data_IF_661145347745
#
_entry.id   IF_661145347745
#
_cell.length_a   1.000
_cell.length_b   1.000
_cell.length_c   1.000
_cell.angle_alpha   90.00
_cell.angle_beta   90.00
_cell.angle_gamma   90.00
#
_symmetry.space_group_name_H-M   'P 1'
#
loop_
_entity.id
_entity.type
_entity.pdbx_description
1 polymer ?
#
# COMPACT_ATOMS: atom_id res chain seq x y z
N UNK A 1 -4.57 -5.44 -15.90
CA UNK A 1 -3.41 -4.57 -15.38
C UNK A 1 -3.04 -4.87 -13.93
N UNK A 2 -1.08 -4.65 -13.97
CA UNK A 2 -0.99 -5.35 -13.07
C UNK A 2 -0.32 -3.87 -11.98
N UNK A 3 0.42 -4.56 -10.72
CA UNK A 3 1.08 -3.12 -10.30
C UNK A 3 2.01 -3.51 -9.18
N UNK A 4 2.71 -2.97 -9.12
CA UNK A 4 4.39 -3.79 -8.57
C UNK A 4 4.99 -3.06 -7.63
N UNK A 5 5.18 -3.54 -6.36
CA UNK A 5 5.24 -3.07 -4.89
C UNK A 5 6.72 -1.78 -5.15
N UNK A 6 6.79 -0.80 -4.85
CA UNK A 6 7.82 0.28 -5.39
C UNK A 6 9.00 -0.15 -4.46
N UNK A 7 9.06 -0.98 -3.47
CA UNK A 7 10.12 -0.95 -2.60
C UNK A 7 10.92 -2.75 -2.80
N UNK A 8 9.58 -3.36 -3.01
CA UNK A 8 10.54 -5.29 -3.38
C UNK A 8 10.52 -5.07 -5.10
N UNK A 9 9.23 -4.59 -5.52
CA UNK A 9 8.83 -5.12 -6.94
C UNK A 9 8.04 -6.74 -7.35
N UNK A 10 7.04 -6.57 -5.83
CA UNK A 10 6.51 -7.62 -6.06
C UNK A 10 5.05 -7.04 -6.68
N UNK A 11 4.40 -8.00 -7.99
CA UNK A 11 3.76 -7.96 -8.47
C UNK A 11 2.25 -8.10 -7.90
N UNK A 12 1.37 -7.12 -8.29
CA UNK A 12 0.01 -7.90 -7.51
C UNK A 12 -1.08 -7.22 -8.77
N UNK A 13 -2.06 -8.17 -8.63
CA UNK A 13 -3.42 -7.78 -9.24
C UNK A 13 -4.32 -6.62 -9.36
N UNK A 14 -4.63 -5.63 -8.32
CA UNK A 14 -5.21 -5.04 -7.80
C UNK A 14 -4.08 -4.23 -7.00
N UNK A 15 -4.66 -2.83 -7.23
CA UNK A 15 -3.91 -1.81 -6.12
C UNK A 15 -4.07 -2.38 -4.51
N UNK A 16 -5.40 -2.65 -4.30
CA UNK A 16 -5.43 -3.32 -2.87
C UNK A 16 -4.89 -4.04 -2.55
N UNK A 17 -4.24 -4.97 -3.21
CA UNK A 17 -3.44 -6.39 -3.14
C UNK A 17 -2.28 -6.38 -2.67
N UNK A 18 -1.73 -4.51 -3.81
CA UNK A 18 -0.28 -4.11 -2.87
C UNK A 18 -0.83 -3.61 -1.89
N UNK A 19 -1.27 -2.56 -2.03
CA UNK A 19 -1.31 -2.28 -0.42
C UNK A 19 -1.81 -3.01 0.86
N UNK A 20 -2.38 -4.24 0.69
CA UNK A 20 -1.98 -5.02 1.99
C UNK A 20 -0.86 -5.97 1.81
N UNK A 21 -0.07 -5.88 0.71
CA UNK A 21 1.02 -6.34 0.84
C UNK A 21 2.02 -5.39 1.71
N UNK A 22 2.03 -4.52 1.30
CA UNK A 22 2.97 -3.37 1.42
C UNK A 22 2.65 -2.98 3.29
N UNK A 23 1.30 -2.76 3.93
CA UNK A 23 1.18 -2.40 5.00
C UNK A 23 1.30 -4.57 5.99
N UNK A 24 1.09 -5.21 5.11
CA UNK A 24 1.73 -6.58 5.35
C UNK A 24 3.11 -7.00 6.21
N UNK A 25 3.98 -6.07 5.24
CA UNK A 25 5.22 -6.52 5.07
C UNK A 25 5.80 -5.62 6.61
N UNK A 26 5.74 -4.95 6.87
CA UNK A 26 5.69 -3.55 7.97
C UNK A 26 6.98 -3.69 8.50
N UNK A 27 8.08 -4.17 7.50
CA UNK A 27 9.51 -3.92 7.29
C UNK A 27 9.75 -2.00 7.04
N UNK A 28 11.46 -1.74 8.03
CA UNK A 28 11.52 -0.66 7.62
C UNK A 28 11.10 0.07 6.31
N UNK A 29 11.62 -0.72 5.31
CA UNK A 29 12.18 -0.14 3.90
C UNK A 29 10.59 0.31 3.68
N UNK A 30 9.45 -0.98 3.60
CA UNK A 30 8.35 -0.47 3.07
C UNK A 30 7.50 0.56 4.21
N UNK A 31 7.88 0.51 5.42
CA UNK A 31 6.90 1.79 6.17
C UNK A 31 7.69 3.34 5.79
N UNK A 32 9.24 3.15 5.58
CA UNK A 32 9.39 4.22 5.41
C UNK A 32 8.79 5.10 3.48
N UNK A 33 8.66 3.88 2.97
CA UNK A 33 8.44 4.04 1.85
C UNK A 33 6.76 4.87 1.61
N UNK A 34 5.82 4.16 2.67
CA UNK A 34 4.79 4.76 3.65
C UNK A 34 4.76 6.10 3.70
N UNK A 35 5.94 6.46 4.96
CA UNK A 35 5.97 8.00 5.12
C UNK A 35 5.95 8.96 3.93
N UNK A 36 7.14 8.07 2.71
CA UNK A 36 8.13 9.56 1.99
C UNK A 36 6.18 10.08 1.09
N UNK A 37 5.09 9.26 1.35
CA UNK A 37 4.09 9.54 0.38
C UNK A 37 3.36 10.46 1.38
N UNK A 38 3.92 11.00 2.50
CA UNK A 38 2.63 11.86 3.30
C UNK A 38 1.54 10.94 4.32
N UNK A 39 2.36 9.50 4.26
CA UNK A 39 1.06 8.61 5.52
C UNK A 39 2.08 8.40 6.94
N UNK A 40 1.66 7.93 7.55
CA UNK A 40 1.90 7.73 9.02
C UNK A 40 0.89 6.21 8.78
N UNK A 41 2.13 4.99 9.05
CA UNK A 41 2.38 3.57 9.12
C UNK A 41 0.79 3.66 10.37
N UNK A 42 1.63 4.08 11.59
CA UNK A 42 1.19 3.44 12.60
C UNK A 42 -0.95 4.05 12.59
N UNK A 43 -1.22 5.15 11.55
CA UNK A 43 -2.57 5.50 11.34
C UNK A 43 -3.29 4.63 10.55
N UNK A 44 -2.85 4.09 9.37
CA UNK A 44 -3.28 2.91 8.34
C UNK A 44 -3.38 1.98 9.64
N UNK A 45 -2.95 1.45 10.27
CA UNK A 45 -2.98 0.37 10.83
C UNK A 45 -4.19 0.38 11.82
N UNK A 46 -4.51 1.98 12.97
CA UNK A 46 -5.72 2.29 13.19
C UNK A 46 -7.05 1.77 12.55
N UNK A 47 -6.17 2.67 10.76
CA UNK A 47 -8.18 2.46 10.13
C UNK A 47 -8.33 0.99 10.14
N UNK A 48 -7.50 0.19 9.69
CA UNK A 48 -7.68 -1.20 9.37
C UNK A 48 -7.84 -1.61 10.85
N UNK A 49 -8.06 -1.27 11.58
CA UNK A 49 -8.48 -2.22 13.02
C UNK A 49 -9.78 -1.49 13.51
N UNK A 50 -10.11 -0.10 12.98
CA UNK A 50 -11.33 -0.06 13.33
C UNK A 50 -12.56 -0.02 12.12
N UNK A 51 -11.30 0.10 11.07
CA UNK A 51 -12.54 -0.21 10.07
C UNK A 51 -12.92 -1.54 8.98
N UNK A 52 -13.70 -2.61 9.10
CA UNK A 52 -14.05 -3.34 8.31
C UNK A 52 -13.87 -3.72 6.96
N UNK A 53 -13.86 -2.07 6.50
CA UNK A 53 -14.59 -2.13 4.97
C UNK A 53 -12.57 -1.75 4.40
N UNK A 54 -11.49 -1.89 5.00
CA UNK A 54 -10.39 -1.81 4.31
C UNK A 54 -10.21 -0.39 3.91
N UNK A 55 -10.55 0.76 5.22
CA UNK A 55 -10.12 2.32 4.43
C UNK A 55 -8.99 2.63 4.55
N UNK A 56 -7.75 2.14 5.19
CA UNK A 56 -6.35 2.33 5.61
C UNK A 56 -5.51 1.84 4.03
N UNK A 57 -6.48 0.72 3.45
CA UNK A 57 -5.80 0.27 2.71
C UNK A 57 -6.33 1.01 0.95
N UNK A 58 -7.43 1.25 1.21
CA UNK A 58 -8.48 2.05 -0.07
C UNK A 58 -7.39 3.33 -0.06
N UNK A 59 -6.71 4.26 0.95
CA UNK A 59 -5.52 5.29 1.00
C UNK A 59 -5.04 5.06 -0.03
N UNK A 60 -4.20 3.99 0.52
CA UNK A 60 -3.11 3.92 0.14
C UNK A 60 -2.82 3.28 -1.46
N UNK A 61 -4.45 2.41 -1.57
CA UNK A 61 -4.62 1.89 -2.95
C UNK A 61 -4.18 3.10 -3.99
N UNK A 62 -5.25 4.17 -3.52
CA UNK A 62 -5.52 5.58 -4.66
C UNK A 62 -3.95 5.77 -5.21
N UNK A 63 -2.46 6.09 -3.87
CA UNK A 63 -1.60 6.12 -4.41
C UNK A 63 -0.94 5.28 -5.04
N UNK A 64 -0.71 3.96 -4.45
CA UNK A 64 0.09 2.76 -5.51
C UNK A 64 -0.97 2.79 -6.71
N UNK A 65 -2.39 2.92 -7.15
CA UNK A 65 -2.82 3.20 -8.26
C UNK A 65 -2.00 3.97 -9.58
N UNK A 66 -1.79 5.03 -8.97
CA UNK A 66 -1.18 6.59 -9.53
C UNK A 66 0.48 6.53 -9.89
N UNK A 67 1.18 5.60 -8.91
CA UNK A 67 2.54 5.84 -9.17
C UNK A 67 3.22 4.45 -9.50
N UNK A 68 2.56 3.31 -9.13
CA UNK A 68 3.27 2.25 -9.56
C UNK A 68 2.35 1.12 -10.30
N UNK A 69 1.84 1.56 -11.03
CA UNK A 69 1.02 0.62 -12.26
C UNK A 69 1.47 0.38 -13.05
N UNK A 70 1.89 -0.47 -13.30
CA UNK A 70 2.67 -1.27 -14.25
C UNK A 70 1.95 -0.98 -15.81
N UNK A 71 2.81 -1.06 -16.50
CA UNK A 71 2.33 -1.03 -18.37
C UNK A 71 2.25 -2.28 -18.85
N UNK A 72 0.97 -2.74 -19.66
CA UNK A 72 1.36 -3.95 -19.80
C UNK A 72 1.60 -3.95 -21.22
#
# INVERSE_FOLDING_TARGET
MNYHCPVCNKVSSTAMDLARHIIGRGDKVHRDWISSKGFNFSELLTLQFKSFGGEGYKALAEVLENETRAED
#
